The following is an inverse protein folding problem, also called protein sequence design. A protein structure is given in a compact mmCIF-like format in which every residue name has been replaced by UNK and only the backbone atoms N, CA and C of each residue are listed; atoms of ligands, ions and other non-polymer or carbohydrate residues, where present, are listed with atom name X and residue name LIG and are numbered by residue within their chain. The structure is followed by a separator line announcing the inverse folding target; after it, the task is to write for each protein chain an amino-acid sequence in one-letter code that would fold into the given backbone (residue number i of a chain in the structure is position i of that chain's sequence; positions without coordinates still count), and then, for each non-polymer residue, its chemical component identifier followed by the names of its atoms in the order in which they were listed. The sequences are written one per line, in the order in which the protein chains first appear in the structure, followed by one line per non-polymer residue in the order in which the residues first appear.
data_IF_391121295868
#
_entry.id   IF_391121295868
#
_cell.length_a   1.000
_cell.length_b   1.000
_cell.length_c   1.000
_cell.angle_alpha   90.00
_cell.angle_beta   90.00
_cell.angle_gamma   90.00
#
_symmetry.space_group_name_H-M   'P 1'
#
loop_
_entity.id
_entity.type
_entity.pdbx_description
1 polymer ?
#
# COMPACT_ATOMS: atom_id res chain seq x y z
N UNK A 1 2.42 8.17 23.49
CA UNK A 1 1.75 6.62 24.13
C UNK A 1 3.26 5.37 23.46
N UNK A 2 4.12 5.91 23.92
CA UNK A 2 5.28 4.87 23.66
C UNK A 2 5.49 3.17 23.78
N UNK A 3 5.54 2.41 23.01
CA UNK A 3 5.00 0.70 23.42
C UNK A 3 4.63 -0.10 22.64
N UNK A 4 5.01 -1.41 22.92
CA UNK A 4 4.40 -2.59 22.28
C UNK A 4 3.17 -2.84 22.42
N UNK A 5 2.22 -3.08 21.06
CA UNK A 5 0.89 -3.31 21.28
C UNK A 5 0.88 -4.43 20.39
N UNK A 6 0.06 -5.46 20.71
CA UNK A 6 -0.58 -6.23 19.79
C UNK A 6 -2.19 -6.02 19.17
N UNK A 7 -1.81 -5.57 18.03
CA UNK A 7 -3.37 -5.52 16.48
C UNK A 7 -3.30 -7.21 17.39
N UNK A 8 -4.70 -6.90 16.93
CA UNK A 8 -5.65 -8.07 16.75
C UNK A 8 -6.50 -7.71 15.36
N UNK A 9 -6.39 -8.49 14.05
CA UNK A 9 -6.85 -8.08 12.71
C UNK A 9 -6.69 -9.79 11.66
N UNK A 10 -7.79 -10.07 11.15
CA UNK A 10 -8.28 -10.73 10.83
C UNK A 10 -7.96 -12.54 10.96
N UNK A 11 -7.49 -12.78 12.41
CA UNK A 11 -6.88 -13.76 13.10
C UNK A 11 -5.58 -13.90 13.21
N UNK A 12 -4.91 -12.81 12.64
CA UNK A 12 -3.45 -12.59 13.06
C UNK A 12 -3.47 -11.53 13.83
N UNK A 13 -1.78 -12.04 14.69
CA UNK A 13 -1.61 -10.94 15.77
C UNK A 13 -0.66 -10.17 15.66
N UNK A 14 -0.62 -8.92 15.15
CA UNK A 14 0.64 -8.12 14.56
C UNK A 14 0.87 -7.56 15.66
N UNK A 15 2.70 -7.29 15.99
CA UNK A 15 3.21 -6.47 17.20
C UNK A 15 3.87 -5.63 16.82
N UNK A 16 2.73 -3.97 17.44
CA UNK A 16 3.53 -3.36 16.71
C UNK A 16 4.19 -2.61 17.98
N UNK A 17 5.12 -1.61 17.18
CA UNK A 17 6.20 -0.68 18.15
C UNK A 17 5.91 0.52 17.63
N UNK A 18 5.14 1.49 18.70
CA UNK A 18 4.95 2.66 18.74
C UNK A 18 6.21 3.52 19.20
N UNK A 19 6.68 4.43 18.41
CA UNK A 19 8.25 5.20 19.57
C UNK A 19 8.25 6.36 18.90
N UNK A 20 8.57 7.63 19.36
CA UNK A 20 9.05 8.28 19.41
C UNK A 20 10.79 9.01 19.14
N UNK A 21 11.63 7.07 19.93
CA UNK A 21 12.90 7.32 20.42
C UNK A 21 13.82 6.59 19.46
N UNK A 22 14.80 7.49 18.44
CA UNK A 22 15.67 6.73 17.79
C UNK A 22 16.70 5.43 18.23
N UNK A 23 16.53 5.63 19.44
CA UNK A 23 17.24 4.44 20.17
C UNK A 23 16.46 2.91 19.67
N UNK A 24 15.02 3.14 19.57
CA UNK A 24 13.59 1.92 19.40
C UNK A 24 14.05 1.82 18.50
N UNK A 25 13.77 2.66 17.50
CA UNK A 25 13.70 2.58 15.90
C UNK A 25 15.62 1.80 15.66
N UNK A 26 16.74 2.06 16.05
CA UNK A 26 17.48 1.41 15.64
C UNK A 26 17.46 -0.01 15.95
N UNK A 27 17.20 -0.16 17.10
CA UNK A 27 17.03 -1.56 17.99
C UNK A 27 16.04 -2.27 16.64
N UNK A 28 15.04 -1.70 16.34
CA UNK A 28 14.03 -2.52 15.69
C UNK A 28 14.39 -2.59 14.21
N UNK A 29 15.46 -1.99 13.39
CA UNK A 29 16.06 -2.56 12.48
C UNK A 29 16.60 -3.03 12.77
N UNK A 30 17.80 -3.08 13.09
CA UNK A 30 18.60 -4.10 13.86
C UNK A 30 17.71 -5.70 14.03
N UNK A 31 17.09 -5.95 14.45
CA UNK A 31 16.08 -6.98 14.45
C UNK A 31 15.74 -7.26 13.33
N UNK A 32 15.37 -6.39 12.21
CA UNK A 32 14.33 -6.77 11.07
C UNK A 32 15.83 -7.30 10.49
N UNK A 33 16.91 -6.81 10.20
CA UNK A 33 18.36 -7.37 9.42
C UNK A 33 18.44 -8.52 9.94
N UNK A 34 18.49 -8.79 11.56
CA UNK A 34 18.91 -10.31 12.19
C UNK A 34 18.01 -11.08 11.43
N UNK A 35 16.59 -11.09 11.72
CA UNK A 35 15.77 -11.98 11.18
C UNK A 35 15.71 -12.60 9.71
N UNK A 36 16.35 -11.33 9.19
CA UNK A 36 16.27 -11.44 7.58
C UNK A 36 17.91 -11.78 7.42
N UNK A 37 18.65 -12.06 7.61
CA UNK A 37 20.32 -12.04 7.64
C UNK A 37 20.91 -12.96 6.51
N UNK A 38 19.86 -13.90 6.27
CA UNK A 38 20.09 -15.04 4.87
C UNK A 38 19.22 -14.80 3.81
N UNK A 39 18.19 -13.69 3.69
CA UNK A 39 17.14 -13.24 2.59
C UNK A 39 17.36 -11.75 2.57
N UNK A 40 18.42 -10.42 2.86
CA UNK A 40 18.40 -9.39 2.58
C UNK A 40 18.53 -8.81 1.42
N UNK A 41 18.68 -9.93 0.69
CA UNK A 41 18.36 -9.51 -1.11
C UNK A 41 17.76 -9.14 -1.72
N UNK A 42 16.29 -9.49 -1.27
CA UNK A 42 15.17 -8.63 -2.05
C UNK A 42 13.94 -9.33 -0.97
N UNK A 43 13.91 -7.80 0.39
CA UNK A 43 12.92 -7.94 1.59
C UNK A 43 11.90 -6.77 1.17
N UNK A 44 10.69 -7.34 1.09
CA UNK A 44 9.21 -6.50 0.59
C UNK A 44 8.82 -6.28 2.09
N UNK A 45 8.59 -5.01 2.69
CA UNK A 45 8.00 -4.23 3.18
C UNK A 45 6.82 -3.01 2.86
N UNK A 46 5.64 -2.97 4.21
CA UNK A 46 4.70 -2.42 3.85
C UNK A 46 5.32 -0.72 4.40
N UNK A 47 5.03 0.36 3.74
CA UNK A 47 5.32 1.76 3.89
C UNK A 47 3.82 2.55 3.94
N UNK A 48 4.11 3.08 4.82
CA UNK A 48 2.99 4.13 5.11
C UNK A 48 3.14 5.84 5.84
N UNK A 49 2.34 6.87 5.57
CA UNK A 49 2.88 7.84 6.42
C UNK A 49 1.77 8.50 6.84
N UNK A 50 1.38 9.49 7.85
CA UNK A 50 0.09 10.02 8.40
C UNK A 50 0.37 11.47 8.41
N UNK A 51 -0.70 12.45 8.44
CA UNK A 51 0.12 13.45 8.99
C UNK A 51 -1.35 14.50 9.41
N UNK A 52 -1.44 15.27 10.07
CA UNK A 52 -2.94 16.33 10.40
C UNK A 52 -3.38 16.46 8.29
N UNK A 53 -4.75 16.31 8.39
CA UNK A 53 -5.21 17.05 7.39
C UNK A 53 -5.65 18.76 7.47
N UNK A 54 -5.83 19.33 5.76
CA UNK A 54 -6.05 20.64 5.93
C UNK A 54 -7.14 20.99 6.57
N UNK A 55 -7.42 22.28 7.13
CA UNK A 55 -9.09 22.62 7.56
C UNK A 55 -8.89 23.98 6.94
N UNK A 56 -7.53 24.67 6.88
CA UNK A 56 -7.45 26.23 6.20
C UNK A 56 -6.18 26.23 5.66
N UNK A 57 -6.26 26.96 4.37
CA UNK A 57 -5.35 26.90 3.26
C UNK A 57 -3.89 27.59 3.64
N UNK A 58 -3.95 27.92 5.38
CA UNK A 58 -2.43 28.42 5.57
C UNK A 58 -1.61 26.97 6.62
N UNK A 59 -2.37 26.10 7.09
CA UNK A 59 -2.09 24.65 7.60
C UNK A 59 -0.41 23.92 6.66
N UNK A 60 0.05 23.84 7.58
CA UNK A 60 1.15 22.96 7.29
C UNK A 60 0.71 21.51 7.69
N UNK A 61 1.55 20.70 6.71
CA UNK A 61 0.97 19.27 7.31
C UNK A 61 2.06 18.35 7.22
N UNK A 62 3.49 18.52 8.20
CA UNK A 62 4.29 18.26 7.99
C UNK A 62 4.12 16.22 8.30
N UNK A 63 5.16 15.79 7.48
CA UNK A 63 4.61 14.19 8.46
C UNK A 63 4.75 13.77 9.85
N UNK A 64 4.35 13.58 10.05
CA UNK A 64 4.07 12.86 11.53
C UNK A 64 4.26 11.74 11.94
N UNK A 65 3.77 10.85 11.19
CA UNK A 65 4.11 9.40 11.47
C UNK A 65 4.81 8.66 9.94
N UNK A 66 5.37 7.63 10.48
CA UNK A 66 5.57 6.87 9.44
C UNK A 66 5.51 5.21 9.77
N UNK A 67 5.22 4.74 8.83
CA UNK A 67 4.67 3.37 9.33
C UNK A 67 5.52 2.26 8.57
N UNK A 68 5.98 1.50 8.97
CA UNK A 68 6.98 0.07 8.42
C UNK A 68 6.30 -1.14 8.60
N UNK A 69 6.07 -1.95 8.00
CA UNK A 69 5.82 -3.32 8.47
C UNK A 69 6.71 -4.19 7.34
N UNK A 70 7.21 -5.29 8.45
CA UNK A 70 8.13 -6.63 8.08
C UNK A 70 7.12 -8.02 8.89
N UNK A 71 6.72 -8.64 8.12
CA UNK A 71 5.47 -9.32 8.41
C UNK A 71 4.74 -9.45 9.23
N UNK A 72 5.02 -10.12 10.52
CA UNK A 72 4.08 -9.33 11.75
C UNK A 72 4.45 -8.18 12.94
N UNK A 73 5.49 -7.61 12.40
CA UNK A 73 5.75 -6.93 12.93
C UNK A 73 5.83 -5.43 12.36
N UNK A 74 4.96 -4.63 12.83
CA UNK A 74 4.95 -3.14 12.36
C UNK A 74 5.88 -1.93 13.13
N UNK A 75 6.99 -0.87 13.09
CA UNK A 75 6.85 -0.10 13.59
C UNK A 75 5.89 1.19 13.37
N UNK A 76 5.25 1.96 14.30
CA UNK A 76 4.92 3.35 14.26
C UNK A 76 5.98 4.57 14.81
N UNK A 77 6.57 5.21 14.00
CA UNK A 77 7.87 5.93 14.46
C UNK A 77 6.62 7.30 14.14
N UNK A 78 6.49 8.23 15.12
CA UNK A 78 6.38 9.23 15.45
C UNK A 78 7.76 10.35 15.30
N UNK A 79 7.55 10.30 13.89
CA UNK A 79 8.87 12.06 13.01
C UNK A 79 8.72 13.17 13.63
N UNK A 80 7.56 13.43 13.74
CA UNK A 80 7.08 14.57 14.73
C UNK A 80 7.72 15.11 16.16
N UNK A 81 7.52 13.98 16.53
CA UNK A 81 8.18 14.14 18.48
C UNK A 81 9.12 13.61 18.40
N UNK A 82 10.00 13.46 17.36
CA UNK A 82 11.11 12.35 17.43
C UNK A 82 12.21 12.88 17.96
N UNK A 83 13.13 12.52 19.15
CA UNK A 83 14.34 12.95 19.73
C UNK A 83 15.68 12.94 18.64
N UNK A 84 15.03 12.26 17.33
CA UNK A 84 16.20 12.35 16.29
C UNK A 84 15.98 11.52 15.27
N UNK A 85 16.41 11.39 14.00
CA UNK A 85 15.91 10.49 12.83
C UNK A 85 17.13 9.80 13.11
N UNK A 86 17.15 8.46 13.20
CA UNK A 86 18.63 8.00 13.08
C UNK A 86 19.09 7.46 11.96
N UNK A 87 20.47 7.21 11.87
CA UNK A 87 21.33 7.49 10.45
C UNK A 87 20.76 5.70 10.12
N UNK A 88 20.30 5.03 10.94
CA UNK A 88 20.32 3.60 10.17
C UNK A 88 18.67 3.29 9.37
N UNK A 89 17.84 4.56 10.00
CA UNK A 89 16.36 4.71 9.22
C UNK A 89 17.01 5.13 7.60
N UNK A 90 17.78 6.14 7.74
CA UNK A 90 18.39 6.69 6.41
C UNK A 90 18.85 5.39 5.58
N UNK A 91 19.69 5.04 5.82
CA UNK A 91 19.90 3.70 5.63
C UNK A 91 19.25 2.61 4.79
N UNK A 92 18.53 2.23 5.57
CA UNK A 92 17.54 1.00 5.77
C UNK A 92 16.11 1.76 4.71
N UNK A 93 16.16 2.74 4.84
CA UNK A 93 14.77 3.37 3.60
C UNK A 93 15.93 3.65 2.26
N UNK A 94 17.08 4.10 2.12
CA UNK A 94 18.07 3.46 1.00
C UNK A 94 18.73 2.73 0.21
N UNK A 95 18.25 1.49 1.55
CA UNK A 95 18.79 0.26 0.55
C UNK A 95 18.14 -0.35 -0.49
N UNK A 96 18.74 -0.24 -1.26
CA UNK A 96 18.39 -0.68 -3.11
C UNK A 96 17.89 -2.27 -2.91
N UNK A 97 18.51 -3.37 -2.10
CA UNK A 97 17.67 -4.68 -1.96
C UNK A 97 16.24 -4.64 -1.40
N UNK A 98 15.52 -3.49 -0.61
CA UNK A 98 14.44 -3.58 0.22
C UNK A 98 13.49 -2.19 -0.68
N UNK A 99 12.20 -4.06 -0.77
CA UNK A 99 11.27 -3.11 -1.54
C UNK A 99 10.19 -2.50 -0.69
N UNK A 100 9.63 -1.11 -0.71
CA UNK A 100 8.78 -0.46 0.11
C UNK A 100 7.79 -0.53 -0.65
N UNK A 101 6.42 -1.29 -0.09
CA UNK A 101 5.06 -1.05 -0.96
C UNK A 101 4.00 -0.67 -0.16
N UNK A 102 2.74 -0.12 -0.69
CA UNK A 102 1.87 0.77 -0.35
C UNK A 102 1.13 1.16 -2.04
N UNK A 103 -0.10 1.98 -1.54
CA UNK A 103 -0.98 2.29 -2.46
C UNK A 103 -0.80 4.09 -2.31
N UNK A 104 -0.16 4.81 -3.12
CA UNK A 104 0.61 6.05 -3.27
C UNK A 104 1.95 6.19 -2.43
N UNK A 105 2.84 4.96 -2.51
CA UNK A 105 3.72 4.93 -1.78
C UNK A 105 5.26 5.55 -2.40
N UNK A 106 5.20 6.04 -3.61
CA UNK A 106 5.89 6.73 -4.27
C UNK A 106 5.50 8.08 -3.70
N UNK A 107 4.82 8.86 -3.74
CA UNK A 107 3.85 10.29 -3.58
C UNK A 107 4.33 10.28 -1.75
N UNK A 108 4.23 9.05 -0.99
CA UNK A 108 4.56 8.91 0.42
C UNK A 108 6.20 9.27 0.28
N UNK A 109 7.15 8.16 -0.26
CA UNK A 109 8.44 8.70 -0.35
C UNK A 109 8.76 9.76 -0.83
N UNK A 110 7.96 10.42 -2.14
CA UNK A 110 8.95 12.05 -1.84
C UNK A 110 8.28 13.23 -0.81
N UNK A 111 7.45 13.00 -0.12
CA UNK A 111 6.73 13.63 0.92
C UNK A 111 8.40 13.32 2.18
N UNK A 112 8.80 12.08 2.14
CA UNK A 112 9.57 12.02 3.16
C UNK A 112 10.62 12.96 2.51
N UNK A 113 11.18 12.60 1.27
CA UNK A 113 12.84 13.26 0.94
C UNK A 113 12.56 14.93 0.70
N UNK A 114 11.27 15.28 0.71
CA UNK A 114 10.83 16.58 0.33
C UNK A 114 11.40 17.42 1.86
N UNK A 115 10.52 16.88 2.79
CA UNK A 115 10.40 17.44 4.15
C UNK A 115 11.51 17.19 5.24
N UNK A 116 12.05 15.68 5.26
CA UNK A 116 12.69 15.10 5.76
C UNK A 116 13.94 14.51 5.59
N UNK A 117 13.88 14.85 4.07
CA UNK A 117 15.77 14.45 3.53
C UNK A 117 15.80 13.26 3.84
N UNK A 118 14.33 12.02 3.84
CA UNK A 118 14.45 10.84 3.99
C UNK A 118 14.09 10.29 2.75
N UNK A 119 14.83 9.20 2.04
CA UNK A 119 15.20 8.89 0.46
C UNK A 119 14.82 7.64 0.65
N UNK A 120 13.48 7.22 0.14
CA UNK A 120 13.27 5.75 -0.09
C UNK A 120 13.67 5.53 -1.36
N UNK A 121 14.63 4.49 -1.31
CA UNK A 121 15.40 4.48 -2.69
C UNK A 121 14.41 3.69 -3.71
N UNK A 122 13.81 2.35 -3.15
CA UNK A 122 13.10 1.67 -4.25
C UNK A 122 11.39 1.12 -3.32
N UNK A 123 10.45 1.86 -3.85
CA UNK A 123 9.11 1.94 -3.70
C UNK A 123 8.20 0.69 -5.07
N UNK A 124 7.32 0.25 -4.84
CA UNK A 124 6.58 -0.44 -5.76
C UNK A 124 4.82 -0.10 -5.23
N UNK A 125 4.19 0.77 -6.06
CA UNK A 125 2.79 1.09 -5.83
C UNK A 125 1.64 -0.10 -6.11
N UNK A 126 1.30 -0.55 -5.28
CA UNK A 126 0.23 -2.06 -5.35
C UNK A 126 -0.92 -1.63 -6.27
N UNK A 127 -1.36 -0.74 -6.31
CA UNK A 127 -2.44 -0.07 -8.09
C UNK A 127 -2.01 -0.48 -9.07
N UNK A 128 -0.77 -0.08 -9.19
CA UNK A 128 -0.27 -0.40 -10.73
C UNK A 128 0.34 -1.49 -10.69
N UNK A 129 0.87 -2.05 -9.34
CA UNK A 129 1.18 -3.83 -9.45
C UNK A 129 0.04 -4.24 -9.74
N UNK A 130 -1.02 -4.27 -9.54
CA UNK A 130 -2.40 -5.17 -9.38
C UNK A 130 -2.79 -5.09 -10.66
N UNK A 131 -2.84 -3.97 -11.42
CA UNK A 131 -3.29 -3.43 -13.09
C UNK A 131 -2.46 -4.32 -13.86
N UNK A 132 -1.66 -4.02 -13.89
CA UNK A 132 -0.65 -4.85 -14.63
C UNK A 132 -0.10 -6.64 -14.92
N UNK A 133 -0.46 -6.72 -13.41
CA UNK A 133 -0.35 -8.13 -12.93
C UNK A 133 -1.77 -8.94 -13.37
N UNK A 134 -3.20 -8.20 -13.50
CA UNK A 134 -3.91 -8.85 -13.60
C UNK A 134 -5.03 -8.44 -15.21
N UNK A 135 -3.83 -7.22 -15.52
CA UNK A 135 -4.37 -7.10 -17.03
C UNK A 135 -5.88 -5.85 -16.66
N UNK A 136 -6.00 -5.24 -15.08
CA UNK A 136 -7.13 -4.20 -14.92
C UNK A 136 -6.51 -3.45 -14.46
N UNK A 137 -7.20 -2.32 -15.68
CA UNK A 137 -6.52 -1.20 -15.71
C UNK A 137 -7.58 -0.07 -14.07
N UNK A 138 -8.36 -0.77 -14.27
CA UNK A 138 -9.10 -0.14 -12.91
C UNK A 138 -8.70 0.01 -11.61
N UNK A 139 -7.44 -1.37 -11.56
CA UNK A 139 -6.89 -1.12 -10.09
C UNK A 139 -6.08 -0.16 -9.86
N UNK A 140 -5.20 0.59 -10.84
CA UNK A 140 -4.71 1.67 -10.76
C UNK A 140 -5.66 2.80 -9.94
N UNK A 141 -6.93 3.20 -10.19
CA UNK A 141 -7.67 3.81 -9.65
C UNK A 141 -8.28 3.76 -8.16
N UNK A 142 -8.05 2.73 -7.52
CA UNK A 142 -8.40 2.30 -6.31
C UNK A 142 -7.39 1.87 -5.22
N UNK A 143 -8.37 2.75 -4.28
CA UNK A 143 -7.24 2.54 -2.80
C UNK A 143 -6.80 0.92 -2.06
N UNK A 144 -5.82 1.04 -1.17
CA UNK A 144 -5.73 -0.18 -0.28
C UNK A 144 -6.76 -1.02 -0.40
N UNK A 145 -7.91 -0.64 0.81
CA UNK A 145 -9.01 -0.69 1.06
C UNK A 145 -9.72 -1.84 0.08
N UNK A 146 -9.89 -1.11 -0.90
CA UNK A 146 -10.48 -1.76 -1.93
C UNK A 146 -10.18 -3.33 -2.78
N UNK A 147 -8.38 -3.22 -3.05
CA UNK A 147 -7.35 -3.67 -3.48
C UNK A 147 -7.25 -4.92 -2.55
N UNK A 148 -7.27 -5.08 -1.43
CA UNK A 148 -7.00 -5.78 0.36
C UNK A 148 -8.22 -6.62 -0.34
N UNK A 149 -9.52 -6.28 0.09
CA UNK A 149 -10.86 -6.78 -0.36
C UNK A 149 -10.85 -7.84 -1.09
N UNK A 150 -10.99 -7.27 -2.63
CA UNK A 150 -10.86 -7.97 -3.79
C UNK A 150 -9.52 -9.00 -3.94
N UNK A 151 -8.53 -8.60 -3.44
CA UNK A 151 -7.16 -9.52 -4.26
C UNK A 151 -6.57 -10.83 -2.96
N UNK A 152 -6.44 -10.13 -1.51
CA UNK A 152 -6.44 -11.14 -0.82
C UNK A 152 -7.48 -11.43 0.48
N UNK A 153 -8.80 -11.07 0.20
CA UNK A 153 -10.03 -11.15 1.15
C UNK A 153 -10.08 -10.51 2.66
N UNK A 154 -8.84 -9.11 2.17
CA UNK A 154 -8.80 -8.37 3.56
C UNK A 154 -9.44 -7.30 3.87
N UNK A 155 -10.23 -7.41 5.08
CA UNK A 155 -11.25 -5.98 5.11
C UNK A 155 -10.76 -5.05 6.06
N UNK A 156 -11.00 -3.96 5.81
CA UNK A 156 -10.01 -2.61 6.24
C UNK A 156 -11.62 -1.95 6.57
N UNK A 157 -11.66 -0.88 7.74
CA UNK A 157 -11.95 -0.26 8.02
C UNK A 157 -11.14 0.88 8.09
N UNK A 158 -12.02 1.78 7.29
CA UNK A 158 -11.02 3.53 7.66
C UNK A 158 -11.82 4.59 8.17
N UNK A 159 -12.51 4.92 8.92
CA UNK A 159 -13.28 5.12 9.64
C UNK A 159 -12.37 6.60 9.58
N UNK A 160 -13.61 7.86 8.85
CA UNK A 160 -13.03 9.32 9.01
C UNK A 160 -12.80 9.84 9.88
N UNK A 161 -13.05 9.56 11.11
CA UNK A 161 -12.63 10.27 12.51
C UNK A 161 -11.43 10.08 12.60
N UNK A 162 -10.47 8.52 12.20
CA UNK A 162 -9.84 8.60 12.61
C UNK A 162 -8.85 9.00 11.29
N UNK A 163 -8.59 8.93 10.29
CA UNK A 163 -8.33 9.10 8.70
C UNK A 163 -8.11 10.70 8.85
N UNK A 164 -8.52 11.61 9.60
CA UNK A 164 -9.16 12.67 9.54
C UNK A 164 -8.23 13.39 11.10
N UNK A 165 -8.15 12.13 11.88
CA UNK A 165 -7.68 12.68 13.48
C UNK A 165 -6.61 13.39 13.48
N UNK A 166 -6.15 14.55 14.71
CA UNK A 166 -4.53 14.61 15.15
C UNK A 166 -3.68 13.82 14.60
N UNK A 167 -3.28 13.38 13.85
CA UNK A 167 -1.68 12.67 13.77
C UNK A 167 -0.85 13.28 14.30
N UNK A 168 -0.76 14.84 14.27
CA UNK A 168 0.12 15.52 14.97
C UNK A 168 0.81 15.47 16.22
N UNK A 169 -0.41 14.77 17.02
CA UNK A 169 -0.93 14.42 18.39
C UNK A 169 0.82 14.16 19.05
N UNK A 170 1.00 14.26 19.85
CA UNK A 170 2.40 14.05 21.06
C UNK A 170 1.63 12.26 21.34
N UNK A 171 0.72 12.31 21.18
CA UNK A 171 0.48 10.53 21.61
C UNK A 171 -1.20 10.04 20.73
N UNK A 172 -0.73 9.63 20.12
CA UNK A 172 -1.80 8.26 19.32
C UNK A 172 -3.18 7.51 20.53
N UNK A 173 -4.08 7.89 19.46
CA UNK A 173 -4.95 6.70 20.70
C UNK A 173 -4.80 5.39 20.00
N UNK A 174 -5.24 4.79 20.96
CA UNK A 174 -5.18 3.05 20.37
C UNK A 174 -6.06 2.97 19.13
N UNK A 175 -6.99 3.82 18.40
CA UNK A 175 -7.66 3.25 16.82
C UNK A 175 -6.62 4.03 16.60
N UNK A 176 -5.76 4.70 16.44
CA UNK A 176 -5.33 5.65 15.50
C UNK A 176 -3.64 4.11 15.42
N UNK A 177 -3.10 4.27 16.40
CA UNK A 177 -1.84 2.98 16.09
C UNK A 177 -2.55 1.95 15.34
N UNK A 178 -4.03 1.15 16.12
CA UNK A 178 -4.58 0.32 14.97
C UNK A 178 -4.73 -0.19 13.39
N UNK A 179 -5.26 1.54 13.47
CA UNK A 179 -5.48 1.98 12.03
C UNK A 179 -4.19 1.98 11.24
N UNK A 180 -2.88 2.58 11.86
CA UNK A 180 -1.75 2.83 10.92
C UNK A 180 -0.77 1.09 10.88
N UNK A 181 -1.28 0.56 11.93
CA UNK A 181 -0.87 -1.11 11.80
C UNK A 181 -1.47 -1.67 10.62
N UNK A 182 -2.84 -1.46 10.63
CA UNK A 182 -3.47 -2.55 9.53
C UNK A 182 -3.04 -1.74 8.17
N UNK A 183 -2.89 -0.36 8.52
CA UNK A 183 -2.81 -0.05 6.64
C UNK A 183 -1.17 -0.30 6.31
N UNK A 184 0.19 -0.31 7.04
CA UNK A 184 1.17 -0.91 6.76
C UNK A 184 1.07 -2.65 6.57
N UNK A 185 0.86 -3.31 7.71
CA UNK A 185 0.77 -4.80 7.27
C UNK A 185 -0.19 -5.34 6.17
N UNK A 186 -1.35 -4.11 6.23
CA UNK A 186 -1.83 -5.13 4.85
C UNK A 186 -1.44 -4.16 3.32
N UNK A 187 -0.78 -3.78 3.54
CA UNK A 187 0.31 -3.29 2.10
C UNK A 187 1.48 -4.57 1.92
N UNK A 188 1.98 -4.65 3.17
CA UNK A 188 3.25 -5.93 3.54
C UNK A 188 2.65 -6.69 2.57
N UNK A 189 1.25 -7.27 3.40
CA UNK A 189 0.90 -8.44 2.53
C UNK A 189 -0.05 -8.68 1.14
N UNK A 190 -0.53 -7.59 1.33
CA UNK A 190 -1.01 -7.53 -0.37
C UNK A 190 0.45 -7.45 -1.12
N UNK A 191 1.46 -7.07 -1.26
CA UNK A 191 2.64 -6.72 -1.82
C UNK A 191 3.20 -7.89 -2.01
N UNK A 192 3.17 -8.78 -1.20
CA UNK A 192 3.35 -10.06 -1.04
C UNK A 192 3.07 -11.18 -1.52
N UNK A 193 1.72 -11.11 -1.65
CA UNK A 193 1.08 -11.93 -2.80
C UNK A 193 0.91 -11.34 -4.32
N UNK A 194 0.97 -10.13 -4.49
CA UNK A 194 0.93 -9.37 -5.70
C UNK A 194 2.75 -9.75 -6.37
N UNK A 195 3.83 -9.95 -5.26
CA UNK A 195 5.05 -10.40 -5.98
C UNK A 195 5.45 -11.60 -5.88
N UNK A 196 4.91 -12.79 -4.68
CA UNK A 196 4.95 -14.03 -4.86
C UNK A 196 4.13 -15.21 -6.10
N UNK A 197 3.04 -14.53 -6.45
CA UNK A 197 1.38 -14.80 -6.97
C UNK A 197 2.01 -15.31 -8.25
N UNK A 198 2.81 -16.47 -8.84
CA UNK A 198 2.40 -17.17 -9.56
C UNK A 198 2.06 -18.59 -9.01
N UNK A 199 0.92 -18.54 -8.46
CA UNK A 199 -0.10 -20.04 -8.72
C UNK A 199 -0.88 -18.76 -9.51
N UNK A 200 -1.56 -19.89 -11.37
CA UNK A 200 -2.18 -19.53 -12.09
C UNK A 200 -3.88 -20.00 -10.95
N UNK A 201 -4.31 -18.81 -10.06
CA UNK A 201 -5.92 -18.64 -10.24
C UNK A 201 -6.39 -18.99 -11.29
N UNK A 202 -7.16 -19.77 -11.39
CA UNK A 202 -8.19 -19.79 -12.80
C UNK A 202 -9.08 -18.98 -12.29
N UNK A 203 -9.08 -17.79 -13.31
CA UNK A 203 -11.01 -16.98 -12.84
C UNK A 203 -11.62 -17.68 -12.54
N UNK A 204 -12.53 -17.26 -11.09
CA UNK A 204 -13.67 -17.73 -10.45
C UNK A 204 -14.71 -16.93 -11.40
N UNK A 205 -15.08 -18.32 -12.38
CA UNK A 205 -16.53 -17.25 -12.86
C UNK A 205 -17.51 -16.69 -11.97
N UNK A 206 -17.56 -15.64 -12.12
CA UNK A 206 -18.96 -14.47 -11.57
C UNK A 206 -20.04 -15.51 -11.99
N UNK A 207 -20.47 -15.72 -10.73
CA UNK A 207 -22.07 -16.12 -10.83
C UNK A 207 -22.66 -15.55 -11.79
N UNK A 208 -23.29 -16.19 -12.64
CA UNK A 208 -24.31 -15.27 -13.46
C UNK A 208 -25.29 -16.10 -12.63
N UNK A 209 -26.38 -15.12 -12.07
CA UNK A 209 -28.03 -15.66 -11.72
C UNK A 209 -28.40 -16.04 -12.99
N UNK A 210 -28.45 -17.13 -13.27
CA UNK A 210 -29.31 -17.98 -14.24
C UNK A 210 -30.66 -17.67 -13.88
N UNK A 211 -31.48 -16.52 -14.12
CA UNK A 211 -33.03 -16.82 -14.10
C UNK A 211 -33.42 -17.79 -15.38
N UNK A 212 -33.70 -18.87 -15.46
CA UNK A 212 -34.60 -19.89 -16.04
C UNK A 212 -35.65 -18.66 -16.41
N UNK A 213 -35.64 -18.72 -17.96
CA UNK A 213 -36.65 -18.63 -18.51
C UNK A 213 -36.68 -18.99 -20.33
N UNK A 214 -37.45 -20.23 -20.18
CA UNK A 214 -37.62 -21.21 -21.75
C UNK A 214 -38.38 -19.94 -22.53
N UNK A 215 -38.20 -19.64 -24.13
CA UNK A 215 -38.96 -19.73 -24.53
C UNK A 215 -38.58 -20.10 -25.91
N UNK A 216 -38.76 -21.27 -26.40
CA UNK A 216 -38.30 -21.25 -27.87
C UNK A 216 -39.22 -20.07 -28.88
N UNK A 217 -38.48 -19.88 -29.59
CA UNK A 217 -38.15 -19.13 -31.05
C UNK A 217 -37.38 -17.87 -31.46
N UNK A 218 -36.52 -18.05 -31.65
CA UNK A 218 -35.65 -17.13 -32.16
C UNK A 218 -34.85 -17.73 -33.45
N UNK A 219 -34.87 -16.83 -34.53
CA UNK A 219 -33.79 -17.17 -35.64
C UNK A 219 -33.10 -16.52 -35.99
N UNK A 220 -31.76 -16.44 -36.59
CA UNK A 220 -31.54 -15.24 -36.77
C UNK A 220 -31.11 -14.33 -37.65
N UNK A 221 -30.75 -13.50 -37.60
CA UNK A 221 -30.99 -12.59 -39.10
C UNK A 221 -29.77 -12.81 -39.99
N UNK A 222 -29.46 -12.48 -41.11
CA UNK A 222 -28.34 -12.47 -42.21
C UNK A 222 -27.53 -11.24 -41.85
N UNK A 223 -26.06 -11.46 -41.77
CA UNK A 223 -25.16 -10.62 -41.74
C UNK A 223 -25.20 -9.65 -42.81
N UNK A 224 -25.16 -8.44 -42.72
CA UNK A 224 -24.06 -7.53 -43.08
C UNK A 224 -22.96 -7.27 -43.73
N UNK A 225 -22.34 -7.00 -44.90
CA UNK A 225 -21.20 -7.01 -45.21
C UNK A 225 -20.63 -5.94 -44.87
N UNK A 226 -19.47 -5.69 -44.00
CA UNK A 226 -18.69 -4.42 -44.19
C UNK A 226 -17.59 -4.52 -45.16
N UNK A 227 -17.90 -3.52 -45.90
CA UNK A 227 -16.33 -2.66 -47.04
C UNK A 227 -15.61 -2.43 -46.33
N UNK A 228 -14.24 -2.33 -46.43
CA UNK A 228 -12.95 -2.07 -45.81
C UNK A 228 -12.75 -0.82 -47.27
N UNK A 229 -12.55 0.37 -47.09
CA UNK A 229 -12.03 1.75 -47.24
C UNK A 229 -10.94 1.93 -46.83
N UNK A 230 -9.69 1.47 -47.89
CA UNK A 230 -8.36 2.29 -47.54
C UNK A 230 -8.40 3.70 -47.95
N UNK A 231 -8.04 4.37 -46.78
CA UNK A 231 -7.24 5.42 -47.21
C UNK A 231 -5.73 5.93 -46.99
N UNK A 232 -5.21 6.24 -48.13
CA UNK A 232 -3.67 6.54 -48.37
C UNK A 232 -2.89 7.30 -47.22
N UNK A 233 -1.72 7.21 -46.90
CA UNK A 233 -1.16 8.37 -45.97
C UNK A 233 -0.93 9.33 -46.87
N UNK A 234 -0.73 10.74 -45.71
CA UNK A 234 -0.71 11.75 -46.64
C UNK A 234 0.73 12.10 -46.81
N UNK A 235 1.35 12.64 -47.91
CA UNK A 235 2.46 13.61 -48.36
C UNK A 235 3.38 14.06 -47.39
N UNK A 236 4.59 13.40 -47.24
CA UNK A 236 5.46 14.17 -46.83
C UNK A 236 6.40 15.09 -47.35
N UNK A 237 6.42 16.37 -46.75
CA UNK A 237 6.79 17.57 -47.16
C UNK A 237 8.54 17.46 -46.68
N UNK A 238 9.99 17.79 -47.87
CA UNK A 238 11.07 17.55 -47.20
C UNK A 238 11.36 18.64 -46.74
#
# INVERSE_FOLDING_TARGET
MEGCYRIHYSGTTIQTTVTSSASVVDRWISTTIEIHRHRLSNLILGLDIEWRPYFQPQDRNPVAVLQICDGHRCLIFQLLHADSIPISLHQFLAFPYFTFVGVGVQEDAEKLFQELQLRVVSTMDLAQLAADRYGVEDFRRRGLKRLAMELIDKYMEKPKHVTLSQWDAKNLSDEQVEYATIDAYVSFALGLSLLNGFRRVSPVPFPVHQHSCNASHWRPPPHPSFFVVYTPPPPQFV
#
